data_IF_124424300535
#
_entry.id   IF_124424300535
#
_cell.length_a   1.000
_cell.length_b   1.000
_cell.length_c   1.000
_cell.angle_alpha   90.00
_cell.angle_beta   90.00
_cell.angle_gamma   90.00
#
_symmetry.space_group_name_H-M   'P 1'
#
loop_
_entity.id
_entity.type
_entity.pdbx_description
1 polymer ?
#
# COMPACT_ATOMS: atom_id res chain seq x y z
N UNK A 1 14.17 17.59 -22.76
CA UNK A 1 13.83 19.18 -21.74
C UNK A 1 15.15 18.86 -20.79
N UNK A 2 15.66 20.01 -20.82
CA UNK A 2 16.40 20.04 -19.75
C UNK A 2 15.89 21.38 -18.97
N UNK A 3 16.10 20.87 -17.51
CA UNK A 3 15.45 21.78 -16.69
C UNK A 3 16.78 22.09 -15.17
N UNK A 4 16.49 23.42 -14.89
CA UNK A 4 17.58 23.99 -14.13
C UNK A 4 16.98 23.77 -12.93
N UNK A 5 17.59 23.06 -11.88
CA UNK A 5 17.40 23.16 -10.38
C UNK A 5 18.08 24.05 -9.46
N UNK A 6 17.64 24.63 -8.39
CA UNK A 6 18.36 24.89 -7.50
C UNK A 6 19.26 23.99 -6.57
N UNK A 7 20.48 24.54 -6.55
CA UNK A 7 21.67 23.32 -5.60
C UNK A 7 21.08 22.86 -4.51
N UNK A 8 20.06 23.64 -3.25
CA UNK A 8 19.30 22.87 -2.62
C UNK A 8 18.63 21.76 -2.98
N UNK A 9 17.62 21.59 -4.38
CA UNK A 9 16.85 20.59 -4.60
C UNK A 9 17.41 19.77 -5.36
N UNK A 10 18.99 19.78 -6.00
CA UNK A 10 19.76 18.62 -6.77
C UNK A 10 20.38 18.11 -5.48
N UNK A 11 20.77 18.21 -4.35
CA UNK A 11 21.23 17.90 -3.30
C UNK A 11 20.12 17.27 -2.57
N UNK A 12 19.35 17.19 -2.64
CA UNK A 12 18.01 16.75 -1.83
C UNK A 12 17.27 15.40 -2.14
N UNK A 13 17.54 16.00 -4.00
CA UNK A 13 16.98 14.84 -4.77
C UNK A 13 18.28 13.56 -4.96
N UNK A 14 19.64 13.99 -4.80
CA UNK A 14 20.84 13.29 -4.85
C UNK A 14 20.65 12.40 -3.36
N UNK A 15 20.90 12.62 -2.44
CA UNK A 15 20.36 12.24 -1.00
C UNK A 15 19.03 11.09 -0.86
N UNK A 16 17.66 11.70 -1.44
CA UNK A 16 16.85 10.83 -1.52
C UNK A 16 16.79 9.56 -2.40
N UNK A 17 17.47 9.92 -3.98
CA UNK A 17 17.70 8.45 -4.91
C UNK A 17 18.85 7.65 -4.13
N UNK A 18 19.46 7.67 -3.35
CA UNK A 18 20.45 6.99 -2.87
C UNK A 18 20.01 6.10 -2.26
N UNK A 19 18.97 6.82 -0.64
CA UNK A 19 18.26 6.24 0.38
C UNK A 19 17.19 5.11 -0.60
N UNK A 20 17.05 5.67 -1.96
CA UNK A 20 15.50 4.58 -2.66
C UNK A 20 16.61 3.80 -3.49
N UNK A 21 17.65 3.70 -4.08
CA UNK A 21 18.86 2.67 -3.96
C UNK A 21 18.30 3.51 -6.03
N UNK A 22 18.27 4.36 -6.41
CA UNK A 22 18.09 5.01 -7.48
C UNK A 22 18.28 5.92 -8.09
N UNK A 23 18.13 6.42 -9.49
CA UNK A 23 19.12 7.52 -9.96
C UNK A 23 18.16 8.92 -9.51
N UNK A 24 18.88 9.77 -9.20
CA UNK A 24 18.30 11.34 -8.80
C UNK A 24 17.06 12.03 -10.43
N UNK A 25 17.39 11.32 -11.72
CA UNK A 25 16.65 11.53 -13.27
C UNK A 25 15.39 10.86 -12.38
N UNK A 26 15.63 9.14 -12.85
CA UNK A 26 14.45 8.51 -12.23
C UNK A 26 13.89 8.81 -11.15
N UNK A 27 14.09 9.28 -10.31
CA UNK A 27 13.51 9.86 -9.20
C UNK A 27 12.84 11.28 -9.34
N UNK A 28 12.99 11.77 -10.07
CA UNK A 28 12.56 12.79 -10.28
C UNK A 28 10.93 12.75 -11.57
N UNK A 29 11.65 11.96 -12.87
CA UNK A 29 10.70 11.46 -13.30
C UNK A 29 9.76 10.61 -13.15
N UNK A 30 9.76 9.74 -11.86
CA UNK A 30 8.86 9.12 -11.11
C UNK A 30 7.87 10.20 -10.40
N UNK A 31 8.34 11.12 -9.94
CA UNK A 31 7.67 12.20 -9.35
C UNK A 31 6.76 12.99 -10.38
N UNK A 32 7.64 13.41 -11.39
CA UNK A 32 7.02 14.22 -12.56
C UNK A 32 5.31 13.66 -12.88
N UNK A 33 5.68 11.76 -13.43
CA UNK A 33 4.86 11.34 -13.54
C UNK A 33 3.76 11.49 -13.12
N UNK A 34 3.48 11.04 -11.78
CA UNK A 34 3.03 11.23 -10.24
C UNK A 34 2.11 11.98 -10.24
N UNK A 35 2.70 13.48 -10.66
CA UNK A 35 1.93 14.77 -10.59
C UNK A 35 1.11 15.59 -11.32
N UNK A 36 1.79 14.88 -13.07
CA UNK A 36 1.23 15.52 -14.06
C UNK A 36 0.42 14.24 -14.79
N UNK A 37 0.83 13.41 -14.87
CA UNK A 37 0.01 12.47 -15.44
C UNK A 37 -1.03 11.40 -14.92
N UNK A 38 -2.68 11.29 -15.43
CA UNK A 38 -3.36 11.13 -15.11
C UNK A 38 -3.54 9.34 -14.91
N UNK A 39 -3.80 9.29 -13.44
CA UNK A 39 -4.23 7.93 -12.54
C UNK A 39 -5.10 6.83 -14.24
N UNK A 40 -5.21 7.39 -15.15
CA UNK A 40 -5.88 6.44 -16.03
C UNK A 40 -4.86 6.21 -17.23
N UNK A 41 -3.97 6.57 -17.04
CA UNK A 41 -2.84 5.92 -17.91
C UNK A 41 -2.12 5.28 -16.91
N UNK A 42 -1.85 4.99 -16.01
CA UNK A 42 -1.26 4.69 -15.10
C UNK A 42 -1.51 3.16 -14.72
N UNK A 43 -3.37 2.72 -15.16
CA UNK A 43 -3.85 1.49 -14.76
C UNK A 43 -5.14 1.06 -15.75
N UNK A 44 -4.57 0.81 -16.67
CA UNK A 44 -5.08 -0.07 -17.90
C UNK A 44 -5.48 -1.50 -17.26
N UNK A 45 -5.80 -1.37 -15.95
CA UNK A 45 -6.49 -2.63 -15.83
C UNK A 45 -7.71 -2.21 -16.03
N UNK A 46 -8.53 -2.80 -16.49
CA UNK A 46 -10.26 -2.88 -16.94
C UNK A 46 -10.58 -4.16 -16.04
N UNK A 47 -9.72 -3.55 -14.40
CA UNK A 47 -10.73 -4.62 -13.60
C UNK A 47 -12.10 -4.04 -13.20
N UNK A 48 -13.35 -5.15 -13.39
CA UNK A 48 -14.58 -4.95 -12.72
C UNK A 48 -14.36 -3.89 -11.47
N UNK A 49 -15.20 -2.96 -11.55
CA UNK A 49 -15.56 -1.88 -10.52
C UNK A 49 -16.01 -2.59 -9.29
N UNK A 50 -15.14 -3.41 -8.31
CA UNK A 50 -14.95 -3.61 -7.34
C UNK A 50 -15.53 -2.51 -6.12
N UNK A 51 -16.17 -2.33 -5.03
CA UNK A 51 -16.36 -1.97 -4.24
C UNK A 51 -15.54 -2.06 -2.95
N UNK A 52 -14.99 -1.17 -2.55
CA UNK A 52 -14.32 -1.36 -0.71
C UNK A 52 -14.99 -2.42 0.12
N UNK A 53 -16.14 -2.52 -0.66
CA UNK A 53 -16.62 -3.65 0.63
C UNK A 53 -16.55 -4.96 -0.34
N UNK A 54 -16.38 -5.17 -1.64
CA UNK A 54 -16.22 -6.17 -1.96
C UNK A 54 -14.75 -7.08 -2.07
N UNK A 55 -13.75 -5.36 -1.78
CA UNK A 55 -12.32 -6.05 -1.56
C UNK A 55 -12.56 -6.63 0.07
N UNK A 56 -13.03 -5.87 0.87
CA UNK A 56 -13.14 -6.58 2.04
C UNK A 56 -14.51 -7.66 2.82
N UNK A 57 -15.25 -8.28 2.01
CA UNK A 57 -15.78 -9.23 1.91
C UNK A 57 -15.05 -10.55 2.24
N UNK A 58 -14.00 -10.98 2.19
CA UNK A 58 -13.10 -11.83 2.07
C UNK A 58 -12.13 -11.83 3.56
N UNK A 59 -12.15 -10.56 4.21
CA UNK A 59 -11.58 -10.21 5.45
C UNK A 59 -12.36 -9.80 6.55
N UNK A 60 -13.60 -9.30 6.51
CA UNK A 60 -14.78 -9.24 7.20
C UNK A 60 -15.24 -10.23 8.12
N UNK A 61 -14.69 -10.61 9.32
CA UNK A 61 -15.42 -11.85 10.38
C UNK A 61 -16.33 -10.92 10.68
N UNK A 62 -17.48 -12.02 10.61
CA UNK A 62 -18.52 -11.74 11.83
C UNK A 62 -18.51 -12.09 13.26
N UNK A 63 -18.21 -11.46 14.23
CA UNK A 63 -17.96 -11.79 15.60
C UNK A 63 -19.71 -12.31 16.01
N UNK A 64 -19.66 -13.12 15.96
CA UNK A 64 -21.01 -13.88 16.80
C UNK A 64 -20.88 -13.58 18.39
N UNK A 65 -21.61 -12.29 18.58
CA UNK A 65 -21.72 -12.06 20.38
C UNK A 65 -22.24 -13.08 21.23
N UNK A 66 -22.81 -14.18 20.76
CA UNK A 66 -23.51 -15.14 21.67
C UNK A 66 -22.10 -15.77 22.44
N UNK A 67 -20.70 -15.97 22.36
CA UNK A 67 -20.17 -16.18 23.00
C UNK A 67 -19.91 -15.18 24.16
N UNK A 68 -20.49 -15.17 25.16
CA UNK A 68 -20.14 -14.55 25.90
C UNK A 68 -19.03 -14.74 27.13
N UNK A 69 -18.01 -13.85 26.70
CA UNK A 69 -16.94 -13.53 27.76
C UNK A 69 -16.82 -13.15 28.69
N UNK A 70 -16.58 -13.48 29.84
CA UNK A 70 -16.93 -12.65 31.06
C UNK A 70 -15.80 -11.72 31.12
N UNK A 71 -15.53 -10.71 31.40
CA UNK A 71 -14.23 -9.41 30.73
C UNK A 71 -13.95 -8.55 29.90
N UNK A 72 -15.21 -8.67 29.04
CA UNK A 72 -15.08 -7.26 28.40
C UNK A 72 -14.63 -7.49 27.38
N UNK A 73 -14.15 -6.95 25.76
CA UNK A 73 -13.59 -7.59 24.74
C UNK A 73 -12.40 -6.98 24.66
N UNK A 74 -11.16 -7.90 24.90
CA UNK A 74 -9.86 -7.84 24.63
C UNK A 74 -9.59 -8.15 23.82
N UNK A 75 -10.22 -7.50 22.46
CA UNK A 75 -10.10 -7.86 21.21
C UNK A 75 -9.31 -7.62 20.17
N UNK A 76 -8.01 -6.79 20.60
CA UNK A 76 -6.72 -5.52 20.39
C UNK A 76 -5.47 -6.73 20.23
N UNK A 77 -5.70 -7.56 21.44
CA UNK A 77 -4.35 -8.68 21.83
C UNK A 77 -3.89 -9.33 20.70
N UNK A 78 -4.90 -10.10 20.07
CA UNK A 78 -4.36 -10.76 19.06
C UNK A 78 -4.76 -10.54 17.86
N UNK A 79 -4.94 -9.37 17.25
CA UNK A 79 -5.24 -9.02 15.64
C UNK A 79 -4.30 -9.46 15.12
N UNK A 80 -2.81 -8.39 15.36
CA UNK A 80 -1.42 -8.61 14.39
C UNK A 80 -1.26 -9.71 13.90
N UNK A 81 -1.05 -10.72 15.26
CA UNK A 81 -0.73 -12.49 15.21
C UNK A 81 -1.70 -12.94 13.96
N UNK A 82 -2.55 -13.07 14.70
CA UNK A 82 -4.04 -13.51 13.58
C UNK A 82 -3.76 -13.25 11.72
N UNK A 83 -3.42 -11.39 11.84
CA UNK A 83 -3.53 -10.96 10.66
C UNK A 83 -2.18 -11.71 9.96
N UNK A 84 -1.12 -11.54 10.76
CA UNK A 84 0.12 -12.36 9.71
C UNK A 84 0.01 -13.63 9.84
N UNK A 85 -0.33 -14.42 10.16
CA UNK A 85 -0.76 -15.92 9.79
C UNK A 85 -2.04 -15.39 9.05
N UNK A 86 -2.88 -15.41 8.38
CA UNK A 86 -3.64 -15.30 7.37
C UNK A 86 -2.84 -14.84 6.52
N UNK A 87 -1.86 -13.27 6.50
CA UNK A 87 -0.85 -13.20 5.44
C UNK A 87 0.33 -14.72 5.05
N UNK A 88 0.49 -15.29 5.91
CA UNK A 88 1.61 -16.51 5.36
C UNK A 88 0.77 -17.32 4.71
N UNK A 89 -0.33 -17.62 5.23
CA UNK A 89 -0.97 -18.51 4.24
C UNK A 89 -1.27 -18.05 2.81
N UNK A 90 -1.99 -16.95 3.03
CA UNK A 90 -2.06 -16.48 1.19
C UNK A 90 -0.77 -16.41 0.25
N UNK A 91 0.42 -16.22 1.18
CA UNK A 91 1.54 -16.38 0.43
C UNK A 91 1.94 -17.71 0.12
N UNK A 92 2.05 -18.82 0.74
CA UNK A 92 1.76 -20.07 -0.03
C UNK A 92 1.00 -20.66 -0.74
N UNK A 93 -0.58 -20.29 -0.96
CA UNK A 93 -1.38 -20.15 -2.07
C UNK A 93 -1.31 -19.32 -2.89
N UNK A 94 -0.27 -19.00 -2.94
CA UNK A 94 -0.35 -18.60 -4.65
C UNK A 94 -1.32 -16.68 -4.53
N UNK A 95 -1.88 -16.14 -3.84
CA UNK A 95 -3.14 -15.52 -3.32
C UNK A 95 -2.51 -14.05 -3.04
N UNK A 96 -1.05 -14.14 -2.79
CA UNK A 96 -0.54 -12.67 -2.13
C UNK A 96 -0.26 -11.42 -3.54
#
# INVERSE_FOLDING_TARGET
>A
MKITVTRTLERALAEQAHKEGTTPEKLALDCLQERFLPSDIRTSVKGEQRTLADFLAGHIGVLSSREHVRGGARMSENSGKRFAAGLARKRREGRL
#
